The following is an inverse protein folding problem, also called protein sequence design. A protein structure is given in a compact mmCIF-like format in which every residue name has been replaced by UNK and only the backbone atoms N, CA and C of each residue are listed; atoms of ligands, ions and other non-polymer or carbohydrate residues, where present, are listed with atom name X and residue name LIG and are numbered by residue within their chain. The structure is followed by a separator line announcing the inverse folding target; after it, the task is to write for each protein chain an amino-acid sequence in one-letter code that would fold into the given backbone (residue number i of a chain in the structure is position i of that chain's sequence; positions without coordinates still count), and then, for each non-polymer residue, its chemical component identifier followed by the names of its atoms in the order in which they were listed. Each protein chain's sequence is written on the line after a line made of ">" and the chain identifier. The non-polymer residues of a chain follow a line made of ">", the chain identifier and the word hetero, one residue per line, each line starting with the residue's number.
data_IF_346002667661
#
_entry.id   IF_346002667661
#
_cell.length_a   1.000
_cell.length_b   1.000
_cell.length_c   1.000
_cell.angle_alpha   90.00
_cell.angle_beta   90.00
_cell.angle_gamma   90.00
#
_symmetry.space_group_name_H-M   'P 1'
#
loop_
_entity.id
_entity.type
_entity.pdbx_description
1 polymer ?
#
# COMPACT_ATOMS: atom_id res chain seq x y z
N UNK A 1 -50.85 23.89 32.92
CA UNK A 1 -49.82 23.30 33.67
C UNK A 1 -48.94 21.86 33.20
N UNK A 2 -48.42 22.15 32.05
CA UNK A 2 -47.15 21.76 31.64
C UNK A 2 -47.17 20.55 31.40
N UNK A 3 -46.47 20.24 30.03
CA UNK A 3 -45.36 19.87 29.78
C UNK A 3 -45.41 18.31 29.57
N UNK A 4 -45.14 17.24 28.57
CA UNK A 4 -44.11 16.55 28.51
C UNK A 4 -44.45 16.20 26.84
N UNK A 5 -43.34 16.71 26.10
CA UNK A 5 -42.75 15.55 24.53
C UNK A 5 -42.02 14.58 24.98
N UNK A 6 -41.90 13.94 24.66
CA UNK A 6 -41.14 12.11 24.72
C UNK A 6 -41.04 12.28 23.18
N UNK A 7 -39.62 12.88 22.70
CA UNK A 7 -38.88 12.47 21.53
C UNK A 7 -37.65 11.66 22.11
N UNK A 8 -37.94 10.35 21.73
CA UNK A 8 -36.72 9.02 21.81
C UNK A 8 -36.35 9.62 20.93
N UNK A 9 -35.69 10.15 20.38
CA UNK A 9 -34.53 9.65 19.06
C UNK A 9 -33.66 8.84 19.57
N UNK A 10 -33.26 8.12 19.89
CA UNK A 10 -32.00 7.08 19.92
C UNK A 10 -31.22 6.99 18.91
N UNK A 11 -30.50 7.57 18.50
CA UNK A 11 -30.16 7.56 17.49
C UNK A 11 -28.50 6.79 17.81
N UNK A 12 -28.25 5.50 17.88
CA UNK A 12 -26.76 5.02 18.05
C UNK A 12 -26.12 4.59 16.62
N UNK A 13 -25.88 5.81 15.83
CA UNK A 13 -24.92 5.46 15.27
C UNK A 13 -23.98 4.40 16.00
N UNK A 14 -23.43 3.29 16.32
CA UNK A 14 -22.22 2.96 15.93
C UNK A 14 -21.59 3.02 15.11
N UNK A 15 -20.23 4.08 15.17
CA UNK A 15 -18.81 4.27 14.60
C UNK A 15 -18.61 2.67 14.54
N UNK A 16 -19.35 1.97 13.74
CA UNK A 16 -18.27 0.72 12.98
C UNK A 16 -16.92 1.25 12.43
N UNK A 17 -15.86 1.70 12.71
CA UNK A 17 -14.49 1.96 12.84
C UNK A 17 -14.12 0.77 12.05
N UNK A 18 -14.55 0.62 10.92
CA UNK A 18 -13.72 -0.51 10.00
C UNK A 18 -12.21 -0.42 10.04
N UNK A 19 -11.48 -0.93 10.22
CA UNK A 19 -9.98 -0.95 9.92
C UNK A 19 -9.96 -0.93 8.76
N UNK A 20 -9.39 0.19 8.05
CA UNK A 20 -9.49 0.02 6.35
C UNK A 20 -8.58 -0.49 5.97
N UNK A 21 -8.07 -1.47 5.67
CA UNK A 21 -7.29 -1.12 4.43
C UNK A 21 -7.23 -0.64 3.54
N UNK A 22 -5.33 -0.04 3.42
CA UNK A 22 -4.85 1.02 3.03
C UNK A 22 -4.21 0.16 1.80
N UNK A 23 -4.35 0.29 0.62
CA UNK A 23 -3.62 0.45 -0.92
C UNK A 23 -2.66 1.49 -1.23
N UNK A 24 -1.62 0.74 -1.11
CA UNK A 24 -0.17 1.39 -1.70
C UNK A 24 0.57 0.73 -2.57
N UNK A 25 1.79 1.56 -3.60
CA UNK A 25 1.66 0.80 -4.47
C UNK A 25 2.95 1.35 -4.81
N UNK A 26 4.25 0.29 -5.14
CA UNK A 26 6.01 0.36 -5.24
C UNK A 26 5.55 1.23 -6.98
N UNK A 27 6.27 1.86 -7.66
CA UNK A 27 6.16 1.80 -8.93
C UNK A 27 7.44 1.63 -9.64
N UNK A 28 7.77 1.90 -10.77
CA UNK A 28 9.07 1.61 -11.45
C UNK A 28 9.49 3.01 -12.30
N UNK A 29 8.81 3.79 -11.70
CA UNK A 29 8.60 5.09 -12.74
C UNK A 29 9.49 5.95 -11.63
N UNK A 30 10.21 6.88 -11.88
CA UNK A 30 11.25 7.94 -10.62
C UNK A 30 10.35 9.39 -10.68
N UNK A 31 9.23 9.43 -11.41
CA UNK A 31 9.40 11.13 -11.53
C UNK A 31 7.57 11.18 -11.07
N UNK A 32 6.81 9.87 -11.51
CA UNK A 32 5.12 9.94 -10.91
C UNK A 32 5.08 8.69 -10.20
N UNK A 33 3.78 8.36 -9.47
CA UNK A 33 3.36 7.81 -9.44
C UNK A 33 2.23 6.03 -10.28
N UNK A 34 2.97 6.12 -11.63
CA UNK A 34 2.29 5.63 -12.82
C UNK A 34 2.82 4.54 -13.54
N UNK A 35 2.23 3.58 -13.88
CA UNK A 35 2.42 2.63 -14.93
C UNK A 35 2.26 1.26 -13.82
N UNK A 36 3.66 0.24 -14.15
CA UNK A 36 3.74 -0.91 -13.47
C UNK A 36 4.10 -0.97 -12.31
N UNK A 37 2.99 -1.65 -11.29
CA UNK A 37 3.50 -1.31 -9.63
C UNK A 37 3.13 -2.67 -9.13
N UNK A 38 3.70 -2.85 -8.37
CA UNK A 38 3.52 -4.06 -6.98
C UNK A 38 2.74 -3.09 -5.44
N UNK A 39 1.73 -3.81 -5.28
CA UNK A 39 0.58 -3.15 -4.35
C UNK A 39 0.63 -4.07 -2.97
N UNK A 40 0.39 -3.45 -1.89
CA UNK A 40 -0.22 -4.37 -0.97
C UNK A 40 -1.53 -3.61 -0.09
N UNK A 41 -2.19 -4.62 0.33
CA UNK A 41 -3.31 -3.98 1.07
C UNK A 41 -3.43 -4.30 2.57
N UNK A 42 -3.46 -3.30 3.62
CA UNK A 42 -3.16 -4.10 4.73
C UNK A 42 -3.81 -2.87 6.23
N UNK A 43 -3.92 -3.26 7.13
CA UNK A 43 -4.46 -2.51 8.36
C UNK A 43 -3.39 -1.78 8.68
N UNK A 44 -2.58 -1.41 7.98
CA UNK A 44 -1.28 -0.63 8.58
C UNK A 44 -0.32 -1.54 9.91
N UNK A 45 1.06 -0.71 10.07
CA UNK A 45 1.96 -1.21 10.77
C UNK A 45 2.70 -2.60 10.06
N UNK A 46 2.62 -2.81 8.87
CA UNK A 46 3.03 -4.28 8.89
C UNK A 46 4.06 -3.41 7.27
N UNK A 47 5.13 -4.13 7.10
CA UNK A 47 5.84 -3.84 6.07
C UNK A 47 5.78 -4.67 4.82
N UNK A 48 5.49 -4.39 3.99
CA UNK A 48 5.21 -5.17 2.85
C UNK A 48 6.74 -4.74 2.09
N UNK A 49 6.62 -6.11 0.92
CA UNK A 49 7.90 -6.04 0.10
C UNK A 49 8.62 -7.50 0.23
N UNK A 50 9.95 -7.65 0.19
CA UNK A 50 10.53 -6.92 -0.93
C UNK A 50 10.41 -6.95 -2.60
N UNK A 51 10.24 -5.57 -3.19
CA UNK A 51 10.32 -5.59 -4.73
C UNK A 51 11.14 -5.94 -5.14
N UNK A 52 10.81 -6.16 -6.52
CA UNK A 52 11.79 -6.61 -7.71
C UNK A 52 12.57 -5.16 -7.65
N UNK A 53 13.92 -5.59 -8.00
CA UNK A 53 15.08 -4.08 -7.65
C UNK A 53 14.20 -3.27 -9.50
N UNK A 54 13.40 -3.38 -10.58
CA UNK A 54 13.12 -2.67 -11.10
C UNK A 54 11.81 -1.86 -10.90
N UNK A 55 11.01 -1.66 -9.48
CA UNK A 55 10.64 -0.87 -8.91
C UNK A 55 10.63 -0.47 -7.76
N UNK A 56 10.14 0.28 -6.88
CA UNK A 56 10.58 1.25 -5.63
C UNK A 56 10.90 2.50 -5.92
N UNK A 57 11.34 3.13 -7.04
CA UNK A 57 11.31 4.32 -7.40
C UNK A 57 10.19 5.40 -7.27
N UNK A 58 8.98 5.05 -7.25
CA UNK A 58 8.58 5.58 -6.04
C UNK A 58 7.08 5.07 -5.93
N UNK A 59 6.15 5.65 -5.07
CA UNK A 59 5.72 5.00 -4.03
C UNK A 59 4.25 5.68 -4.05
N UNK A 60 3.04 5.18 -3.92
CA UNK A 60 1.85 5.79 -3.67
C UNK A 60 1.07 5.48 -2.98
N UNK A 61 0.28 6.15 -1.68
CA UNK A 61 -0.54 5.90 -0.72
C UNK A 61 -1.75 6.27 -1.01
N UNK A 62 -2.77 5.36 -1.44
CA UNK A 62 -4.11 6.11 -1.99
C UNK A 62 -5.45 6.29 -0.98
N UNK A 63 -5.77 7.33 -0.26
CA UNK A 63 -6.47 7.97 0.32
C UNK A 63 -5.96 7.99 2.03
N UNK A 64 -4.94 7.82 2.05
CA UNK A 64 -4.12 7.94 3.26
C UNK A 64 -4.85 8.45 4.41
N UNK A 65 -5.24 8.13 5.78
CA UNK A 65 -6.31 9.16 6.23
C UNK A 65 -5.44 10.14 7.02
N UNK A 66 -6.28 10.97 7.39
CA UNK A 66 -5.68 11.99 8.32
C UNK A 66 -4.67 11.61 9.77
N UNK A 67 -3.82 12.46 10.33
CA UNK A 67 -2.84 11.35 11.45
C UNK A 67 -2.37 10.03 11.30
N UNK A 68 -2.09 9.63 10.02
CA UNK A 68 -1.05 8.80 9.99
C UNK A 68 -0.12 9.25 8.68
N UNK A 69 0.73 8.58 8.53
CA UNK A 69 2.26 8.72 7.93
C UNK A 69 1.97 7.23 7.04
N UNK A 70 2.47 7.41 5.60
CA UNK A 70 2.94 6.36 4.61
C UNK A 70 4.69 6.43 4.97
N UNK A 71 5.83 5.01 4.98
CA UNK A 71 7.30 5.18 4.89
C UNK A 71 7.63 4.22 3.90
N UNK A 72 8.56 4.79 3.78
CA UNK A 72 9.45 3.76 2.41
C UNK A 72 11.13 3.31 3.30
N UNK A 73 11.37 2.34 3.06
CA UNK A 73 12.55 2.07 3.68
C UNK A 73 13.54 1.12 2.47
N UNK A 74 14.91 1.18 3.08
CA UNK A 74 16.07 0.17 1.77
C UNK A 74 16.34 -1.03 2.63
N UNK A 75 17.15 -1.96 2.04
CA UNK A 75 17.51 -3.23 2.64
C UNK A 75 16.70 -4.21 2.42
N UNK A 76 16.56 -5.41 3.78
CA UNK A 76 16.27 -6.31 3.78
C UNK A 76 14.74 -6.01 4.51
N UNK A 77 14.01 -4.98 5.45
CA UNK A 77 13.07 -4.79 5.89
C UNK A 77 12.90 -3.30 6.10
N UNK A 78 12.14 -2.73 6.69
CA UNK A 78 11.25 -1.97 7.24
C UNK A 78 12.12 -0.97 8.29
N UNK A 79 13.31 -1.02 8.17
CA UNK A 79 14.56 -0.69 9.06
C UNK A 79 15.30 0.85 8.68
N UNK A 80 15.81 0.72 7.79
CA UNK A 80 16.46 1.52 7.24
C UNK A 80 15.85 2.30 6.22
N UNK A 81 15.34 3.43 7.23
CA UNK A 81 14.38 4.76 6.85
C UNK A 81 14.97 5.53 5.65
N UNK A 82 13.79 5.49 4.92
CA UNK A 82 14.23 6.54 3.40
C UNK A 82 13.08 7.72 3.24
N UNK A 83 11.89 7.49 3.53
CA UNK A 83 10.84 8.96 3.07
C UNK A 83 9.67 8.81 4.21
N UNK A 84 9.39 9.59 4.11
CA UNK A 84 8.10 10.01 4.58
C UNK A 84 6.80 10.73 4.09
N UNK A 85 5.29 10.49 4.12
CA UNK A 85 4.29 11.12 3.20
C UNK A 85 3.39 11.12 4.78
N UNK A 86 2.67 12.18 4.76
CA UNK A 86 1.49 12.40 5.77
C UNK A 86 0.16 12.17 4.91
N UNK A 87 -0.85 11.91 5.76
CA UNK A 87 -2.14 11.74 4.90
C UNK A 87 -2.71 13.09 5.81
N UNK A 88 -3.87 13.81 5.37
CA UNK A 88 -4.93 13.10 4.74
C UNK A 88 -4.48 13.07 3.23
N UNK A 89 -5.51 12.07 2.19
CA UNK A 89 -5.22 12.13 1.02
C UNK A 89 -4.44 11.13 0.27
N UNK A 90 -4.22 11.35 -1.23
CA UNK A 90 -3.35 10.10 -2.00
C UNK A 90 -2.06 10.95 -1.96
N UNK A 91 -1.18 10.19 -1.59
CA UNK A 91 0.37 10.65 -1.02
C UNK A 91 1.01 9.92 -2.26
N UNK A 92 1.88 10.59 -3.01
CA UNK A 92 2.82 9.97 -4.29
C UNK A 92 4.19 10.36 -3.99
N UNK A 93 4.98 9.52 -3.04
CA UNK A 93 6.45 9.74 -3.55
C UNK A 93 7.08 9.25 -4.50
N UNK A 94 7.91 9.98 -4.95
CA UNK A 94 8.76 10.10 -6.48
C UNK A 94 10.44 10.55 -5.50
N UNK A 95 10.99 9.66 -6.25
CA UNK A 95 13.25 9.50 -5.54
C UNK A 95 13.61 10.39 -6.27
N UNK A 96 12.75 10.81 -7.35
CA UNK A 96 13.39 11.13 -8.79
C UNK A 96 15.22 11.50 -9.16
N UNK A 97 15.16 10.06 -9.11
CA UNK A 97 16.60 9.07 -9.55
C UNK A 97 17.36 8.88 -8.63
N UNK A 98 17.53 9.37 -6.67
CA UNK A 98 17.52 8.90 -5.68
C UNK A 98 17.56 7.27 -5.43
N UNK A 99 17.37 7.18 -4.31
CA UNK A 99 17.31 5.75 -4.08
C UNK A 99 16.06 4.74 -4.02
N UNK A 100 16.08 4.00 -4.86
CA UNK A 100 14.62 2.84 -4.02
C UNK A 100 14.40 2.48 -3.24
N UNK A 101 12.96 2.51 -2.68
CA UNK A 101 12.83 1.42 -2.01
C UNK A 101 12.72 -0.09 -2.12
N UNK A 102 12.77 -0.51 -1.01
CA UNK A 102 12.75 -2.32 -1.30
C UNK A 102 11.63 -2.58 -0.30
N UNK A 103 11.20 -1.85 0.35
CA UNK A 103 10.06 -2.50 1.08
C UNK A 103 9.44 -0.71 1.47
N UNK A 104 8.08 -0.66 1.94
CA UNK A 104 6.57 0.28 2.40
C UNK A 104 5.90 -0.21 3.52
N UNK A 105 5.64 0.99 4.46
CA UNK A 105 4.46 0.75 5.55
C UNK A 105 3.59 1.97 5.35
N UNK A 106 2.73 1.80 5.99
CA UNK A 106 2.09 3.29 6.98
C UNK A 106 1.88 2.86 8.36
N UNK A 107 1.39 3.67 9.00
CA UNK A 107 0.77 3.52 10.60
C UNK A 107 -0.07 4.78 11.03
N UNK A 108 -0.76 4.45 11.82
CA UNK A 108 -1.18 5.58 12.38
C UNK A 108 -0.30 6.58 13.19
N UNK A 109 0.05 7.85 13.25
CA UNK A 109 0.57 8.82 14.20
C UNK A 109 0.13 8.95 15.30
N UNK A 110 0.67 8.61 16.52
CA UNK A 110 0.50 8.63 17.50
C UNK A 110 0.83 10.24 17.78
N UNK A 111 -0.67 10.66 17.63
CA UNK A 111 -0.33 12.15 18.85
C UNK A 111 0.06 12.20 20.48
N UNK A 112 1.25 12.08 20.23
CA UNK A 112 2.42 11.79 21.36
C UNK A 112 3.72 10.87 20.95
N UNK A 113 4.53 12.08 22.10
CA UNK A 113 6.01 11.62 22.04
C UNK A 113 6.05 9.90 22.04
N UNK A 114 6.53 9.07 21.01
CA UNK A 114 6.58 7.27 21.71
C UNK A 114 7.80 7.78 22.76
N UNK A 115 7.38 7.12 23.69
CA UNK A 115 8.27 6.78 24.34
C UNK A 115 9.52 5.72 23.84
N UNK A 116 10.94 5.84 24.15
CA UNK A 116 12.26 5.21 23.85
C UNK A 116 12.06 3.71 24.21
N UNK A 117 11.00 3.16 23.93
CA UNK A 117 10.84 1.57 24.64
C UNK A 117 9.71 0.88 24.07
N UNK A 118 10.48 0.91 22.28
CA UNK A 118 9.63 -0.52 21.82
C UNK A 118 10.87 -0.49 20.87
N UNK A 119 11.68 -1.12 21.42
CA UNK A 119 12.63 -2.04 20.73
C UNK A 119 12.11 -3.12 20.73
N UNK A 120 11.35 -3.27 19.67
CA UNK A 120 11.08 -4.99 19.54
C UNK A 120 11.35 -5.20 17.97
N UNK A 121 12.78 -5.04 17.59
CA UNK A 121 13.53 -6.10 16.65
C UNK A 121 12.71 -7.66 16.68
N UNK A 122 11.30 -7.77 16.56
CA UNK A 122 11.14 -8.65 15.77
C UNK A 122 11.12 -8.97 14.20
N UNK A 123 12.57 -9.63 13.86
CA UNK A 123 12.48 -10.36 12.44
C UNK A 123 10.94 -10.36 11.97
N UNK A 124 9.96 -9.75 11.58
CA UNK A 124 8.75 -9.44 11.25
C UNK A 124 8.64 -9.74 10.05
N UNK A 125 8.86 -10.92 9.09
CA UNK A 125 8.53 -11.65 7.94
C UNK A 125 8.06 -10.35 7.15
N UNK A 126 8.26 -9.36 6.19
CA UNK A 126 7.60 -8.64 5.61
C UNK A 126 6.20 -9.51 5.00
N UNK A 127 5.06 -8.78 4.73
CA UNK A 127 4.41 -8.78 4.25
C UNK A 127 4.24 -9.05 2.46
N UNK A 128 4.56 -9.96 1.92
CA UNK A 128 4.56 -10.15 0.57
C UNK A 128 3.77 -9.21 -0.42
N UNK A 129 3.89 -8.73 -1.31
CA UNK A 129 3.15 -7.82 -2.67
C UNK A 129 1.37 -8.52 -2.50
N UNK A 130 0.13 -7.88 -2.24
CA UNK A 130 -0.60 -8.70 -2.95
C UNK A 130 -1.46 -8.59 -4.45
N UNK A 131 -0.46 -8.17 -5.22
CA UNK A 131 -1.08 -7.33 -6.61
C UNK A 131 -0.39 -6.93 -7.26
N UNK A 132 -0.14 -6.91 -8.43
CA UNK A 132 0.49 -6.55 -9.47
C UNK A 132 -0.60 -5.74 -10.32
N UNK A 133 0.17 -4.62 -10.57
CA UNK A 133 -0.80 -3.68 -11.80
C UNK A 133 0.39 -3.68 -12.82
N UNK A 134 -0.93 -3.59 -14.57
CA UNK A 134 0.29 -3.16 -15.40
C UNK A 134 -0.73 -2.96 -16.36
N UNK A 135 -0.24 -2.01 -17.64
CA UNK A 135 -0.89 -1.71 -18.54
C UNK A 135 -0.56 -2.25 -19.88
N UNK A 136 -1.12 -3.58 -20.44
CA UNK A 136 -1.02 -4.08 -22.00
C UNK A 136 -0.74 -3.17 -23.02
N UNK A 137 -0.21 -3.81 -23.85
CA UNK A 137 0.04 -2.77 -24.98
C UNK A 137 -1.29 -2.41 -26.08
N UNK A 138 -2.81 -3.19 -25.76
CA UNK A 138 -3.48 -2.19 -26.26
C UNK A 138 -4.17 -0.62 -25.58
N UNK A 139 -3.28 -0.98 -24.12
CA UNK A 139 -3.19 0.68 -22.96
C UNK A 139 -4.88 -0.43 -21.94
N UNK A 140 -4.76 -1.59 -22.10
CA UNK A 140 -6.26 -1.91 -21.07
C UNK A 140 -5.13 -2.49 -19.87
N UNK A 141 -5.67 -1.93 -19.09
CA UNK A 141 -5.29 -2.18 -17.28
C UNK A 141 -5.55 -3.53 -17.00
N UNK A 142 -4.68 -3.93 -15.91
CA UNK A 142 -4.67 -5.35 -15.85
C UNK A 142 -4.27 -5.71 -14.12
N UNK A 143 -4.87 -6.45 -13.32
CA UNK A 143 -4.37 -6.74 -11.78
C UNK A 143 -4.54 -8.14 -11.73
N UNK A 144 -3.25 -8.51 -11.09
CA UNK A 144 -3.05 -9.51 -10.82
C UNK A 144 -3.24 -9.75 -9.24
N UNK A 145 -3.66 -10.91 -9.09
CA UNK A 145 -3.55 -11.39 -7.76
C UNK A 145 -1.72 -12.21 -7.30
N UNK A 146 -1.31 -11.80 -6.12
CA UNK A 146 -0.02 -12.73 -5.95
C UNK A 146 -0.45 -13.45 -4.72
N UNK A 147 0.01 -14.60 -4.91
CA UNK A 147 -0.14 -15.52 -3.64
C UNK A 147 1.19 -15.94 -3.33
N UNK A 148 2.57 -15.74 -3.15
CA UNK A 148 4.21 -16.05 -3.07
C UNK A 148 4.89 -14.94 -3.88
N UNK A 149 5.83 -15.59 -2.65
CA UNK A 149 7.50 -15.01 -2.90
C UNK A 149 7.63 -14.60 -4.21
N UNK A 150 7.97 -16.53 -4.51
CA UNK A 150 7.85 -16.38 -5.95
C UNK A 150 7.55 -16.22 -6.87
N UNK A 151 6.02 -15.93 -6.86
CA UNK A 151 5.46 -15.32 -7.89
C UNK A 151 5.49 -13.60 -7.95
N UNK A 152 5.69 -12.99 -6.99
CA UNK A 152 6.74 -11.58 -7.22
C UNK A 152 7.74 -11.38 -8.25
N UNK A 153 8.69 -12.62 -8.00
CA UNK A 153 9.83 -12.15 -8.85
C UNK A 153 9.52 -12.83 -10.15
N UNK A 154 8.34 -13.73 -10.70
CA UNK A 154 8.24 -14.67 -11.74
C UNK A 154 7.85 -13.24 -12.69
N UNK A 155 6.42 -12.63 -11.90
CA UNK A 155 5.58 -11.68 -12.40
C UNK A 155 6.56 -10.19 -12.85
N UNK A 156 7.58 -9.61 -12.28
CA UNK A 156 8.38 -8.82 -12.35
C UNK A 156 9.37 -9.28 -13.61
N UNK A 157 9.67 -10.31 -13.48
CA UNK A 157 10.44 -10.70 -15.22
C UNK A 157 10.00 -10.58 -16.01
N UNK A 158 8.49 -11.32 -15.89
CA UNK A 158 7.63 -11.05 -17.30
C UNK A 158 7.51 -9.70 -18.01
N UNK A 159 6.88 -8.85 -16.81
CA UNK A 159 6.63 -7.12 -16.85
C UNK A 159 8.06 -6.79 -17.53
N UNK A 160 9.05 -6.86 -16.90
CA UNK A 160 10.13 -6.43 -17.59
C UNK A 160 10.25 -6.37 -19.40
N UNK A 161 10.09 -8.14 -19.51
CA UNK A 161 10.37 -8.61 -20.96
C UNK A 161 8.79 -7.97 -21.84
N UNK A 162 8.05 -7.39 -21.32
CA UNK A 162 6.43 -7.00 -21.78
C UNK A 162 5.92 -8.52 -22.29
N UNK A 163 6.12 -9.70 -21.50
CA UNK A 163 5.32 -10.50 -21.68
C UNK A 163 3.75 -10.63 -21.60
N UNK A 164 3.40 -10.04 -21.79
CA UNK A 164 1.88 -10.15 -21.52
C UNK A 164 0.68 -11.42 -21.84
N UNK A 165 1.29 -12.45 -22.58
CA UNK A 165 0.73 -13.45 -22.61
C UNK A 165 0.90 -14.18 -21.46
N UNK A 166 2.47 -14.25 -20.52
CA UNK A 166 2.59 -15.07 -19.47
C UNK A 166 1.63 -14.50 -18.36
N UNK A 167 1.83 -12.82 -18.07
CA UNK A 167 0.93 -12.06 -17.33
C UNK A 167 -0.47 -12.63 -17.32
N UNK A 168 -0.91 -13.17 -18.32
CA UNK A 168 -2.24 -12.72 -18.30
C UNK A 168 -2.72 -14.49 -17.58
N UNK A 169 -1.61 -15.30 -17.71
CA UNK A 169 -2.02 -16.48 -16.98
C UNK A 169 -2.09 -16.83 -15.60
N UNK A 170 -1.94 -15.84 -15.03
CA UNK A 170 -1.83 -15.70 -13.12
C UNK A 170 -3.49 -14.98 -12.97
N UNK A 171 -3.53 -15.50 -11.69
CA UNK A 171 -5.28 -14.89 -10.89
C UNK A 171 -5.55 -13.57 -10.96
N UNK A 172 -6.67 -12.69 -11.87
CA UNK A 172 -7.18 -11.82 -11.77
C UNK A 172 -7.60 -11.78 -10.55
N UNK A 173 -8.42 -10.28 -9.92
CA UNK A 173 -7.82 -9.94 -8.77
C UNK A 173 -9.31 -9.46 -9.43
N UNK A 174 -10.85 -10.18 -9.03
CA UNK A 174 -11.96 -9.54 -9.48
C UNK A 174 -12.29 -8.49 -8.61
N UNK A 175 -12.03 -7.07 -9.23
CA UNK A 175 -12.06 -5.71 -8.35
C UNK A 175 -14.14 -5.74 -8.24
N UNK A 176 -14.59 -6.06 -7.81
CA UNK A 176 -16.13 -5.98 -7.52
C UNK A 176 -15.83 -4.10 -7.32
N UNK A 177 -16.04 -3.83 -8.49
CA UNK A 177 -16.50 -2.15 -8.04
C UNK A 177 -18.00 -2.11 -7.64
N UNK A 178 -18.06 -1.56 -6.61
CA UNK A 178 -19.62 -1.25 -5.79
C UNK A 178 -19.76 -0.12 -6.27
N UNK A 179 -20.33 0.11 -7.24
CA UNK A 179 -20.91 1.43 -8.09
C UNK A 179 -21.85 1.62 -6.51
#
# INVERSE_FOLDING_TARGET
>A
MQIAFSFKLTALLALIGAAQALHYCAYTNTISCSGDSFCCDDGGAECCGPWPTAWGWSAQFENLPAGTQGQGYTGSACVDFNFVVFGPGTQCHKSGGGTRVTHINWFHSPTGKRSNNETETQDRECATPSSFQYEDDHGVQHVIKISSKEEVEIIGKHALEKNYAALSTFPKCEISFQV
#
